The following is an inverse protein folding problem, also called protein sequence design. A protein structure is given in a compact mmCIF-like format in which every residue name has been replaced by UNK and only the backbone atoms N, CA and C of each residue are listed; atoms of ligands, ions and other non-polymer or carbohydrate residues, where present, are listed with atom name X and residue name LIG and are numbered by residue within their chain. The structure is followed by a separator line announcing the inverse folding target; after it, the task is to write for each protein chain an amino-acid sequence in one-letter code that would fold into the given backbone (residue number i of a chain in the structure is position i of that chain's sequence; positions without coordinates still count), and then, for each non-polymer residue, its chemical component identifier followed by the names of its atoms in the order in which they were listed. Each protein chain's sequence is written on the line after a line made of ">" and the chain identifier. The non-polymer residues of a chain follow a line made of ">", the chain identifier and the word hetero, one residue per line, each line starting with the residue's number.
data_IF_261409577214
#
_entry.id   IF_261409577214
#
_cell.length_a   1.000
_cell.length_b   1.000
_cell.length_c   1.000
_cell.angle_alpha   90.00
_cell.angle_beta   90.00
_cell.angle_gamma   90.00
#
_symmetry.space_group_name_H-M   'P 1'
#
loop_
_entity.id
_entity.type
_entity.pdbx_description
1 polymer ?
#
# COMPACT_ATOMS: atom_id res chain seq x y z
N UNK A 1 6.33 -4.91 -19.99
CA UNK A 1 7.16 -4.79 -18.76
C UNK A 1 5.37 -5.77 -18.24
N UNK A 2 5.63 -6.47 -17.07
CA UNK A 2 4.13 -7.20 -16.55
C UNK A 2 4.20 -6.90 -15.04
N UNK A 3 2.76 -5.67 -15.18
CA UNK A 3 2.71 -5.03 -13.64
C UNK A 3 1.47 -6.65 -12.83
N UNK A 4 1.53 -7.03 -12.17
CA UNK A 4 0.88 -7.59 -11.26
C UNK A 4 0.40 -6.87 -10.01
N UNK A 5 -0.85 -6.77 -9.97
CA UNK A 5 -1.74 -6.80 -8.76
C UNK A 5 -2.33 -7.62 -8.01
N UNK A 6 -2.01 -8.23 -6.89
CA UNK A 6 -2.18 -9.17 -6.14
C UNK A 6 -3.34 -9.15 -5.32
N UNK A 7 -3.67 -10.47 -5.44
CA UNK A 7 -5.30 -10.75 -5.19
C UNK A 7 -5.31 -11.81 -4.43
N UNK A 8 -5.77 -11.13 -2.80
CA UNK A 8 -5.68 -11.97 -1.91
C UNK A 8 -6.72 -12.04 -0.97
N UNK A 9 -8.06 -11.26 -1.93
CA UNK A 9 -8.94 -11.16 -0.63
C UNK A 9 -9.13 -10.02 -0.29
N UNK A 10 -8.14 -9.07 -0.21
CA UNK A 10 -8.16 -7.50 0.45
C UNK A 10 -8.15 -6.38 -0.69
N UNK A 11 -8.14 -5.19 -0.63
CA UNK A 11 -7.85 -3.63 -1.42
C UNK A 11 -9.29 -3.82 -2.71
N UNK A 12 -9.03 -2.55 -2.80
CA UNK A 12 -10.13 -2.13 -3.88
C UNK A 12 -9.09 -2.52 -5.20
N UNK A 13 -9.29 -3.72 -5.51
CA UNK A 13 -8.40 -4.06 -6.74
C UNK A 13 -8.38 -3.83 -8.24
N UNK A 14 -10.02 -3.18 -8.39
CA UNK A 14 -10.74 -2.25 -9.47
C UNK A 14 -9.91 -0.78 -9.47
N UNK A 15 -10.15 -0.60 -8.87
CA UNK A 15 -9.83 0.63 -8.28
C UNK A 15 -8.20 1.16 -8.82
N UNK A 16 -7.49 0.16 -8.19
CA UNK A 16 -6.21 0.22 -8.63
C UNK A 16 -5.50 -0.43 -9.83
N UNK A 17 -6.28 -1.26 -10.58
CA UNK A 17 -6.09 -1.39 -12.16
C UNK A 17 -6.55 -0.84 -13.30
N UNK A 18 -7.64 0.38 -12.33
CA UNK A 18 -8.24 1.59 -13.60
C UNK A 18 -7.05 2.51 -13.10
N UNK A 19 -6.31 2.65 -12.03
CA UNK A 19 -5.17 3.70 -11.82
C UNK A 19 -3.76 3.47 -12.42
N UNK A 20 -3.55 2.30 -12.56
CA UNK A 20 -2.66 1.80 -13.61
C UNK A 20 -2.52 1.46 -15.16
N UNK A 21 -4.08 1.16 -15.36
CA UNK A 21 -4.28 1.67 -16.82
C UNK A 21 -4.43 2.50 -17.30
N UNK A 22 -5.24 3.27 -16.81
CA UNK A 22 -5.35 5.05 -17.32
C UNK A 22 -3.95 5.73 -17.06
N UNK A 23 -2.71 5.49 -16.52
CA UNK A 23 -1.15 6.13 -16.20
C UNK A 23 -0.49 5.65 -17.56
N UNK A 24 -0.39 4.09 -17.48
CA UNK A 24 -0.23 3.46 -18.74
C UNK A 24 -0.48 3.90 -20.05
N UNK A 25 -1.98 3.88 -20.55
CA UNK A 25 -2.42 4.22 -21.78
C UNK A 25 -1.63 5.91 -22.32
N UNK A 26 -2.21 7.14 -20.92
CA UNK A 26 -1.81 8.23 -21.15
C UNK A 26 -0.25 8.36 -21.32
N UNK A 27 0.53 7.63 -20.64
CA UNK A 27 2.32 7.60 -20.96
C UNK A 27 2.71 6.52 -22.23
N UNK A 28 1.59 5.94 -22.67
CA UNK A 28 1.69 4.66 -23.71
C UNK A 28 2.94 4.18 -23.58
N UNK A 29 2.79 3.42 -22.17
CA UNK A 29 3.61 2.37 -21.85
C UNK A 29 3.33 0.94 -22.68
N UNK A 30 4.59 0.57 -23.18
CA UNK A 30 4.17 -1.06 -23.07
C UNK A 30 4.28 -2.04 -21.65
N UNK A 31 3.01 -1.98 -21.37
CA UNK A 31 2.82 -2.95 -19.81
C UNK A 31 1.74 -3.40 -19.71
N UNK A 32 1.67 -4.48 -19.12
CA UNK A 32 0.68 -5.39 -19.33
C UNK A 32 0.25 -5.44 -17.72
N UNK A 33 -1.01 -5.71 -17.31
CA UNK A 33 -1.63 -5.52 -15.81
C UNK A 33 -2.37 -6.86 -15.48
N UNK A 34 -2.21 -7.39 -14.54
CA UNK A 34 -3.08 -8.40 -14.14
C UNK A 34 -3.16 -8.35 -12.95
N UNK A 35 -4.71 -9.11 -12.36
CA UNK A 35 -4.78 -8.89 -11.13
C UNK A 35 -5.12 -10.84 -10.87
N UNK A 36 -4.09 -11.17 -9.81
CA UNK A 36 -3.75 -12.27 -9.94
C UNK A 36 -3.41 -12.47 -8.42
N UNK A 37 -3.66 -13.86 -7.82
CA UNK A 37 -2.81 -14.90 -6.82
C UNK A 37 -1.97 -15.91 -6.99
N UNK A 38 -1.83 -16.09 -8.31
CA UNK A 38 -1.13 -16.87 -9.03
C UNK A 38 0.61 -17.16 -8.78
N UNK A 39 0.85 -17.72 -8.14
CA UNK A 39 2.35 -17.62 -7.66
C UNK A 39 3.54 -17.36 -8.60
N UNK A 40 3.19 -18.33 -9.65
CA UNK A 40 4.27 -18.31 -10.86
C UNK A 40 4.13 -16.84 -11.74
N UNK A 41 3.20 -16.32 -11.98
CA UNK A 41 2.52 -15.06 -12.42
C UNK A 41 3.33 -13.99 -11.44
N UNK A 42 3.29 -14.27 -10.19
CA UNK A 42 3.85 -13.02 -9.43
C UNK A 42 5.33 -13.57 -9.35
N UNK A 43 5.75 -14.93 -9.66
CA UNK A 43 7.40 -15.00 -9.65
C UNK A 43 7.87 -14.13 -10.93
N UNK A 44 6.72 -13.99 -12.03
CA UNK A 44 7.50 -13.53 -13.82
C UNK A 44 7.28 -12.30 -13.77
N UNK A 45 6.68 -11.63 -12.91
CA UNK A 45 6.21 -10.25 -12.75
C UNK A 45 7.83 -9.37 -12.91
N UNK A 46 7.68 -7.81 -13.20
CA UNK A 46 8.49 -6.87 -13.15
C UNK A 46 8.05 -6.40 -12.08
N UNK A 47 6.77 -5.92 -11.85
CA UNK A 47 6.32 -4.64 -10.92
C UNK A 47 5.16 -5.55 -10.10
N UNK A 48 5.36 -5.53 -8.68
CA UNK A 48 4.25 -6.39 -7.83
C UNK A 48 3.46 -4.56 -7.21
N UNK A 49 2.33 -4.98 -7.27
CA UNK A 49 1.87 -4.27 -6.44
C UNK A 49 0.73 -4.69 -5.48
N UNK A 50 0.71 -4.38 -4.00
CA UNK A 50 0.11 -4.96 -3.02
C UNK A 50 -0.92 -4.00 -2.27
N UNK A 51 -2.26 -4.33 -2.93
CA UNK A 51 -3.36 -3.18 -2.11
C UNK A 51 -3.80 -3.63 -0.74
N UNK A 52 -4.28 -2.98 -0.09
CA UNK A 52 -4.85 -3.24 1.16
C UNK A 52 -6.19 -2.54 1.91
N UNK A 53 -7.23 -3.28 2.35
CA UNK A 53 -8.15 -2.21 2.72
C UNK A 53 -8.51 -3.13 4.08
N UNK A 54 -9.34 -2.42 4.91
CA UNK A 54 -9.75 -2.80 6.28
C UNK A 54 -8.79 -2.89 7.38
N UNK A 55 -8.65 -3.92 8.02
CA UNK A 55 -8.31 -4.02 9.88
C UNK A 55 -6.46 -4.65 9.00
N UNK A 56 -5.05 -4.22 9.34
CA UNK A 56 -3.81 -4.67 9.28
C UNK A 56 -4.18 -5.97 9.65
N UNK A 57 -4.38 -7.53 10.43
CA UNK A 57 -4.86 -8.46 10.87
C UNK A 57 -5.51 -9.03 9.80
N UNK A 58 -6.88 -8.53 9.41
CA UNK A 58 -7.74 -9.36 8.57
C UNK A 58 -6.62 -9.30 6.69
N UNK A 59 -6.13 -8.19 6.36
CA UNK A 59 -5.15 -8.35 5.45
C UNK A 59 -4.14 -9.12 5.78
N UNK A 60 -3.06 -9.26 6.94
CA UNK A 60 -2.60 -10.54 6.72
C UNK A 60 -3.01 -11.77 6.75
N UNK A 61 -4.23 -12.20 7.72
CA UNK A 61 -4.89 -13.37 7.69
C UNK A 61 -5.02 -13.62 5.93
N UNK A 62 -5.27 -12.86 5.27
CA UNK A 62 -5.94 -13.31 3.58
C UNK A 62 -4.76 -13.85 2.55
N UNK A 63 -3.39 -12.40 3.29
CA UNK A 63 -2.28 -13.39 2.69
C UNK A 63 -1.88 -14.58 3.03
N UNK A 64 -1.97 -15.40 4.19
CA UNK A 64 -1.49 -16.10 4.68
C UNK A 64 -2.44 -17.49 4.31
N UNK A 65 -4.04 -17.04 3.94
CA UNK A 65 -4.58 -18.28 3.32
C UNK A 65 -4.33 -18.49 2.04
N UNK A 66 -3.47 -18.13 1.38
CA UNK A 66 -2.50 -18.38 -0.02
C UNK A 66 -1.29 -19.09 0.36
N UNK A 67 -1.20 -20.39 0.36
CA UNK A 67 -0.06 -21.16 0.60
C UNK A 67 1.32 -20.89 -0.19
N UNK A 68 2.15 -20.16 0.50
CA UNK A 68 3.62 -19.86 -0.30
C UNK A 68 3.90 -18.58 -0.93
N UNK A 69 2.52 -17.55 -0.44
CA UNK A 69 2.59 -16.41 -1.01
C UNK A 69 3.21 -15.47 -0.26
N UNK A 70 3.41 -15.00 0.79
CA UNK A 70 4.74 -14.46 1.48
C UNK A 70 5.76 -14.65 1.27
N UNK A 71 6.16 -16.02 1.13
CA UNK A 71 7.49 -16.19 0.89
C UNK A 71 7.55 -15.91 -0.66
N UNK A 72 7.28 -16.04 -1.52
CA UNK A 72 7.31 -16.05 -2.98
C UNK A 72 7.72 -14.21 -2.77
N UNK A 73 6.40 -13.30 -1.95
CA UNK A 73 6.80 -11.97 -2.42
C UNK A 73 7.94 -11.64 -1.72
N UNK A 74 8.63 -12.11 -0.56
CA UNK A 74 9.88 -11.89 0.11
C UNK A 74 10.91 -12.33 -0.53
N UNK A 75 10.96 -13.29 -1.31
CA UNK A 75 11.88 -14.03 -2.91
C UNK A 75 11.89 -12.70 -3.69
N UNK A 76 10.74 -12.62 -4.17
CA UNK A 76 10.86 -11.44 -5.00
C UNK A 76 11.20 -10.39 -5.36
N UNK A 77 10.77 -9.50 -3.76
CA UNK A 77 11.05 -7.95 -3.28
C UNK A 77 12.19 -8.26 -2.99
N UNK A 78 12.89 -8.92 -1.76
CA UNK A 78 14.03 -8.20 -0.63
C UNK A 78 15.21 -9.08 -1.77
N UNK A 79 15.09 -10.46 -2.20
CA UNK A 79 16.08 -10.83 -3.01
C UNK A 79 16.30 -10.51 -4.39
N UNK A 80 15.54 -10.62 -4.96
CA UNK A 80 15.06 -10.17 -6.54
C UNK A 80 15.46 -9.30 -7.06
N UNK A 81 15.19 -7.98 -5.63
CA UNK A 81 14.90 -6.59 -6.03
C UNK A 81 13.85 -6.00 -7.13
N UNK A 82 13.10 -6.74 -7.32
CA UNK A 82 11.74 -6.29 -8.09
C UNK A 82 11.10 -5.24 -7.62
N UNK A 83 10.47 -4.19 -8.14
CA UNK A 83 9.79 -3.26 -8.02
C UNK A 83 8.59 -3.66 -7.43
N UNK A 84 8.13 -3.25 -6.35
CA UNK A 84 7.04 -3.33 -5.55
C UNK A 84 6.31 -1.70 -4.73
N UNK A 85 5.52 -1.91 -4.62
CA UNK A 85 4.39 -0.81 -4.25
C UNK A 85 3.05 -1.35 -3.60
N UNK A 86 3.44 -1.17 -2.00
CA UNK A 86 2.00 -1.46 -1.16
C UNK A 86 1.38 0.09 -0.97
N UNK A 87 0.21 -0.26 -1.01
CA UNK A 87 -1.09 0.50 -1.51
C UNK A 87 -1.62 0.53 0.43
N UNK A 88 -2.06 1.40 1.61
CA UNK A 88 -2.66 1.58 2.46
C UNK A 88 -2.18 0.59 3.56
N UNK A 89 -2.78 -0.58 3.78
CA UNK A 89 -2.71 -1.69 4.68
C UNK A 89 -1.00 -2.65 3.78
N UNK A 90 -1.69 -2.65 2.59
CA UNK A 90 -0.59 -3.21 1.92
C UNK A 90 1.07 -2.86 2.20
N UNK A 91 0.97 -1.48 2.12
CA UNK A 91 2.33 -0.66 2.63
C UNK A 91 2.89 -0.88 4.31
N UNK A 92 1.47 -1.01 5.14
CA UNK A 92 1.51 -1.09 6.27
C UNK A 92 2.26 -2.57 6.60
N UNK A 93 1.84 -3.41 5.84
CA UNK A 93 2.31 -4.81 6.42
C UNK A 93 4.03 -5.29 5.79
N UNK A 94 4.46 -4.03 5.13
CA UNK A 94 5.94 -4.46 4.69
C UNK A 94 6.84 -3.79 6.19
N UNK A 95 6.47 -3.53 7.25
CA UNK A 95 6.94 -3.23 8.41
C UNK A 95 6.99 -4.55 9.31
N UNK A 96 7.86 -4.27 10.47
CA UNK A 96 7.79 -5.26 11.76
C UNK A 96 6.22 -5.88 12.35
N UNK A 97 5.70 -4.84 12.59
CA UNK A 97 3.78 -5.46 13.24
C UNK A 97 2.79 -4.17 13.15
N UNK A 98 2.04 -4.58 13.48
CA UNK A 98 0.58 -3.66 14.06
C UNK A 98 0.19 -3.78 15.33
N UNK A 99 -0.09 -2.78 16.07
CA UNK A 99 -1.19 -2.42 17.42
C UNK A 99 -2.17 -1.68 16.75
N UNK A 100 -2.88 -2.57 15.89
CA UNK A 100 -4.04 -1.90 15.95
C UNK A 100 -5.26 -2.52 16.34
N UNK A 101 -5.41 -3.90 16.40
CA UNK A 101 -6.08 -4.70 17.22
C UNK A 101 -5.54 -5.53 18.44
N UNK A 102 -5.02 -6.10 17.45
CA UNK A 102 -3.66 -7.25 18.13
C UNK A 102 -2.58 -6.44 17.83
N UNK A 103 -1.16 -7.19 18.82
CA UNK A 103 0.07 -7.38 17.71
C UNK A 103 -0.04 -8.47 16.84
N UNK A 104 -0.26 -7.83 15.45
CA UNK A 104 -0.03 -8.60 14.18
C UNK A 104 1.35 -7.89 13.59
N UNK A 105 2.30 -9.63 13.42
CA UNK A 105 3.31 -9.43 12.56
C UNK A 105 3.42 -9.02 11.31
N UNK A 106 4.15 -8.27 10.47
CA UNK A 106 4.09 -7.38 9.40
C UNK A 106 5.07 -8.88 8.58
N UNK A 107 5.80 -7.97 7.41
CA UNK A 107 7.00 -8.66 6.54
C UNK A 107 8.30 -8.62 7.22
N UNK A 108 8.56 -7.48 7.81
CA UNK A 108 9.63 -7.24 8.59
C UNK A 108 10.60 -6.52 7.33
N UNK A 109 10.27 -6.32 6.23
CA UNK A 109 11.03 -5.75 5.06
C UNK A 109 11.66 -4.73 5.94
N UNK A 110 10.85 -3.98 6.24
CA UNK A 110 11.39 -2.21 6.56
C UNK A 110 11.15 -2.33 8.21
N UNK A 111 12.29 -1.94 8.82
CA UNK A 111 12.34 -1.92 10.40
C UNK A 111 10.96 -0.49 10.88
N UNK A 112 10.12 -1.11 12.13
CA UNK A 112 9.25 -0.40 12.71
C UNK A 112 7.98 -0.33 12.58
N UNK A 113 6.55 0.59 13.53
CA UNK A 113 5.27 -0.63 13.85
C UNK A 113 4.11 0.74 13.52
N UNK A 114 3.20 0.04 13.22
CA UNK A 114 2.02 0.65 13.07
C UNK A 114 1.38 0.93 14.46
N UNK A 115 1.07 2.03 14.98
CA UNK A 115 -0.30 1.96 16.40
C UNK A 115 -1.38 3.40 15.88
N UNK A 116 -2.37 3.13 17.22
CA UNK A 116 -3.11 4.09 16.65
C UNK A 116 -2.69 5.57 17.26
N UNK A 117 -3.18 6.42 16.14
CA UNK A 117 -2.99 8.07 16.64
C UNK A 117 -3.86 8.29 17.50
N UNK A 118 -2.41 8.72 18.50
CA UNK A 118 -2.80 9.52 19.79
C UNK A 118 -3.50 11.25 19.30
N UNK A 119 -4.48 11.03 19.62
CA UNK A 119 -5.27 12.38 19.62
C UNK A 119 -4.94 13.57 20.65
N UNK A 120 -4.67 14.58 20.44
CA UNK A 120 -4.00 15.94 21.60
C UNK A 120 -4.61 16.88 21.19
N UNK A 121 -5.41 18.12 22.20
CA UNK A 121 -6.55 19.02 21.69
C UNK A 121 -7.62 18.96 21.30
N UNK A 122 -8.14 19.94 20.80
CA UNK A 122 -9.42 19.98 20.43
C UNK A 122 -9.71 21.19 19.29
N UNK A 123 -10.66 20.54 18.18
CA UNK A 123 -10.40 21.08 17.27
C UNK A 123 -11.43 22.76 17.45
N UNK A 124 -11.47 23.59 16.71
CA UNK A 124 -12.10 25.09 16.81
C UNK A 124 -13.12 25.29 17.26
N UNK A 125 -14.08 23.89 17.43
CA UNK A 125 -15.55 24.16 18.20
C UNK A 125 -15.51 23.73 19.32
N UNK A 126 -13.97 23.37 19.70
CA UNK A 126 -13.67 22.62 21.23
C UNK A 126 -13.99 20.94 21.29
N UNK A 127 -13.97 20.78 20.03
CA UNK A 127 -14.11 18.83 20.48
C UNK A 127 -12.70 18.18 20.14
N UNK A 128 -13.11 16.89 20.90
CA UNK A 128 -11.74 16.63 20.54
C UNK A 128 -11.54 16.06 19.21
N UNK A 129 -10.31 15.84 19.04
CA UNK A 129 -9.86 14.81 17.52
C UNK A 129 -10.40 14.06 17.53
N UNK A 130 -10.91 13.23 16.20
CA UNK A 130 -11.50 11.77 15.89
C UNK A 130 -10.45 11.00 14.92
N UNK A 131 -10.66 9.97 15.49
CA UNK A 131 -9.62 8.62 14.73
C UNK A 131 -10.58 7.79 13.98
N UNK A 132 -10.72 7.75 12.74
CA UNK A 132 -9.90 8.37 11.77
C UNK A 132 -9.83 9.70 11.63
N UNK A 133 -8.35 10.14 11.21
CA UNK A 133 -8.30 11.79 10.27
C UNK A 133 -8.57 11.28 9.04
N UNK A 134 -9.71 11.85 8.80
CA UNK A 134 -10.69 12.04 7.42
C UNK A 134 -10.49 13.38 7.02
N UNK A 135 -10.38 13.77 5.53
CA UNK A 135 -10.48 15.37 5.33
C UNK A 135 -9.26 15.52 3.81
N UNK A 136 -9.36 16.72 3.39
CA UNK A 136 -9.03 17.05 2.67
C UNK A 136 -7.68 17.74 3.11
N UNK A 137 -6.59 17.78 2.62
CA UNK A 137 -5.14 18.28 2.94
C UNK A 137 -3.98 18.43 2.21
N UNK A 138 -3.30 18.91 1.82
CA UNK A 138 -2.13 19.37 1.15
C UNK A 138 -0.65 18.41 1.83
N UNK A 139 -0.03 18.16 0.77
CA UNK A 139 1.56 17.49 1.15
C UNK A 139 2.62 18.18 1.65
N UNK A 140 3.15 17.81 2.56
CA UNK A 140 4.27 18.37 2.94
C UNK A 140 5.64 17.52 2.22
N UNK A 141 6.11 17.96 1.00
CA UNK A 141 7.26 17.35 0.41
C UNK A 141 8.83 17.48 0.88
N UNK A 142 8.87 16.20 2.17
CA UNK A 142 9.93 16.47 2.07
C UNK A 142 11.21 16.49 1.07
N UNK A 143 10.93 15.68 0.07
CA UNK A 143 12.12 15.08 -0.87
C UNK A 143 11.38 14.84 -2.35
N UNK A 144 11.39 16.33 -2.15
CA UNK A 144 10.63 17.33 -3.43
C UNK A 144 11.22 16.27 -4.84
N UNK A 145 12.50 16.22 -4.96
CA UNK A 145 13.46 15.62 -5.95
C UNK A 145 13.31 14.04 -6.24
N UNK A 146 12.61 13.32 -5.32
CA UNK A 146 12.54 12.25 -5.62
C UNK A 146 11.80 11.65 -6.84
N UNK A 147 12.09 10.45 -7.60
CA UNK A 147 11.25 10.67 -9.18
C UNK A 147 9.98 10.17 -9.12
N UNK A 148 9.47 9.66 -7.97
CA UNK A 148 8.27 9.37 -7.36
C UNK A 148 7.14 10.54 -7.04
N UNK A 149 8.02 11.65 -6.59
CA UNK A 149 7.29 12.69 -6.06
C UNK A 149 7.14 14.19 -6.98
N UNK A 150 7.47 13.90 -7.92
CA UNK A 150 8.08 14.80 -8.87
C UNK A 150 6.89 15.83 -10.02
N UNK A 151 5.57 15.04 -9.82
CA UNK A 151 4.56 15.48 -10.22
C UNK A 151 3.80 15.91 -9.33
N UNK A 152 4.24 15.58 -7.97
CA UNK A 152 3.32 16.09 -6.67
C UNK A 152 3.56 17.74 -6.71
N UNK A 153 2.41 18.41 -6.22
CA UNK A 153 2.70 19.90 -5.59
C UNK A 153 1.97 19.96 -4.52
N UNK A 154 2.66 20.52 -3.39
CA UNK A 154 2.26 20.95 -2.30
C UNK A 154 1.00 21.66 -2.08
N UNK A 155 0.01 22.51 -3.25
CA UNK A 155 -0.88 23.17 -3.41
C UNK A 155 -2.17 22.54 -3.53
N UNK A 156 -1.80 20.94 -4.35
CA UNK A 156 -2.88 19.78 -4.52
C UNK A 156 -3.38 19.52 -3.07
N UNK A 157 -4.40 19.01 -2.97
CA UNK A 157 -5.30 18.61 -1.71
C UNK A 157 -5.14 17.54 -2.10
N UNK A 158 -5.33 16.44 -1.48
CA UNK A 158 -5.26 15.03 -0.90
C UNK A 158 -6.70 14.76 -0.04
N UNK A 159 -7.46 13.58 -0.52
CA UNK A 159 -8.42 12.95 0.84
C UNK A 159 -7.31 12.03 1.60
N UNK A 160 -7.19 12.28 2.89
CA UNK A 160 -6.76 11.55 3.14
C UNK A 160 -7.71 10.57 4.57
N UNK A 161 -7.27 9.42 4.59
CA UNK A 161 -8.36 8.62 5.78
C UNK A 161 -7.23 7.94 6.36
N UNK A 162 -6.93 8.15 7.90
CA UNK A 162 -6.16 7.15 8.36
C UNK A 162 -6.11 7.68 9.99
#
# INVERSE_FOLDING_TARGET
>A
MNLIIIDYGSGNLRSVENAFFNSITENNLNCKIKVTNNLQLITNADFLILPGVGSYPDCKKGLQEIDGLIEVLSEQVIYKKKKFLGICVGMQLMFDFSLEKIKTSGFSWLSGNFKKIKTVGLDYLGRNFKVPHMGWNSLQLQYANHPILKNLNEKDQYYFVH
#
